data_IF_832283722971
#
_entry.id   IF_832283722971
#
_cell.length_a   1.000
_cell.length_b   1.000
_cell.length_c   1.000
_cell.angle_alpha   90.00
_cell.angle_beta   90.00
_cell.angle_gamma   90.00
#
_symmetry.space_group_name_H-M   'P 1'
#
loop_
_entity.id
_entity.type
_entity.pdbx_description
1 polymer ?
#
# COMPACT_ATOMS: atom_id res chain seq x y z
N UNK A 1 -80.21 32.18 43.49
CA UNK A 1 -79.16 30.82 42.80
C UNK A 1 -77.87 30.95 42.94
N UNK A 2 -77.07 30.38 43.43
CA UNK A 2 -75.72 30.41 44.01
C UNK A 2 -75.07 29.44 43.40
N UNK A 3 -74.03 29.70 42.19
CA UNK A 3 -73.18 29.17 41.39
C UNK A 3 -72.40 27.99 42.04
N UNK A 4 -72.61 26.93 42.19
CA UNK A 4 -71.69 25.98 42.88
C UNK A 4 -70.13 25.50 41.60
N UNK A 5 -68.74 26.03 42.02
CA UNK A 5 -68.01 26.38 41.01
C UNK A 5 -67.11 24.61 41.34
N UNK A 6 -67.67 24.14 40.00
CA UNK A 6 -66.91 22.88 40.15
C UNK A 6 -65.26 22.81 40.15
N UNK A 7 -64.75 22.56 41.75
CA UNK A 7 -63.50 21.96 41.67
C UNK A 7 -62.51 21.35 40.88
N UNK A 8 -61.41 21.64 40.09
CA UNK A 8 -61.28 21.22 39.00
C UNK A 8 -60.39 19.65 39.76
N UNK A 9 -60.75 18.87 39.67
CA UNK A 9 -60.00 17.31 40.11
C UNK A 9 -58.74 17.19 39.94
N UNK A 10 -57.84 17.96 40.39
CA UNK A 10 -56.25 18.22 39.58
C UNK A 10 -55.43 16.47 39.56
N UNK A 11 -56.02 15.79 40.47
CA UNK A 11 -55.21 14.74 40.60
C UNK A 11 -56.07 13.75 39.70
N UNK A 12 -57.53 13.99 39.25
CA UNK A 12 -57.63 13.27 37.92
C UNK A 12 -56.88 13.99 36.83
N UNK A 13 -56.76 14.56 36.76
CA UNK A 13 -55.96 15.54 35.40
C UNK A 13 -54.38 15.15 35.15
N UNK A 14 -53.75 15.41 36.47
CA UNK A 14 -52.47 14.56 36.80
C UNK A 14 -52.06 12.81 36.51
N UNK A 15 -53.18 12.45 36.54
CA UNK A 15 -53.28 10.73 36.48
C UNK A 15 -53.65 10.89 34.73
N UNK A 16 -54.10 11.34 34.36
CA UNK A 16 -54.02 11.23 32.84
C UNK A 16 -53.01 12.15 31.91
N UNK A 17 -52.19 12.86 32.64
CA UNK A 17 -51.29 13.18 32.07
C UNK A 17 -49.81 12.18 31.59
N UNK A 18 -49.87 11.39 33.22
CA UNK A 18 -49.07 10.18 33.39
C UNK A 18 -49.27 9.54 32.78
N UNK A 19 -50.49 8.88 32.52
CA UNK A 19 -50.85 7.68 31.21
C UNK A 19 -50.83 8.06 30.24
N UNK A 20 -50.94 9.19 29.86
CA UNK A 20 -50.39 9.72 28.19
C UNK A 20 -49.23 9.68 27.84
N UNK A 21 -48.44 10.21 28.54
CA UNK A 21 -46.80 10.60 28.72
C UNK A 21 -46.23 8.99 28.92
N UNK A 22 -46.88 7.74 29.55
CA UNK A 22 -46.07 6.54 29.59
C UNK A 22 -46.51 5.76 28.53
N UNK A 23 -47.69 5.99 27.91
CA UNK A 23 -48.11 5.31 26.60
C UNK A 23 -47.27 6.35 25.22
N UNK A 24 -47.03 7.02 25.16
CA UNK A 24 -45.78 7.79 24.26
C UNK A 24 -44.54 7.49 24.69
N UNK A 25 -44.54 7.45 25.65
CA UNK A 25 -42.62 6.68 26.13
C UNK A 25 -42.70 5.44 25.89
N UNK A 26 -43.73 4.23 26.16
CA UNK A 26 -43.41 2.51 25.38
C UNK A 26 -43.93 2.78 23.91
N UNK A 27 -44.55 3.81 23.32
CA UNK A 27 -44.59 3.77 21.81
C UNK A 27 -42.99 4.42 21.26
N UNK A 28 -42.44 5.43 21.94
CA UNK A 28 -41.10 5.87 21.41
C UNK A 28 -40.15 4.45 21.80
N UNK A 29 -40.17 3.69 22.72
CA UNK A 29 -39.21 3.25 22.94
C UNK A 29 -39.63 1.48 21.97
N UNK A 30 -40.55 1.55 21.39
CA UNK A 30 -41.35 0.30 20.62
C UNK A 30 -40.65 1.04 18.71
N UNK A 31 -41.05 1.76 18.75
CA UNK A 31 -40.61 2.69 17.69
C UNK A 31 -38.70 2.72 17.20
N UNK A 32 -37.99 3.06 18.91
CA UNK A 32 -36.61 2.86 18.44
C UNK A 32 -36.08 1.69 18.13
N UNK A 33 -37.24 -0.07 19.13
CA UNK A 33 -36.89 -1.32 18.66
C UNK A 33 -37.16 -1.76 17.72
N UNK A 34 -37.88 -0.81 16.76
CA UNK A 34 -38.41 -1.23 15.43
C UNK A 34 -37.08 -1.01 14.75
N UNK A 35 -36.37 -0.29 14.38
CA UNK A 35 -35.45 0.36 13.82
C UNK A 35 -33.80 -0.96 13.80
N UNK A 36 -34.10 -1.40 15.16
CA UNK A 36 -33.06 -2.20 15.70
C UNK A 36 -32.97 -3.06 15.68
N UNK A 37 -32.36 -4.14 14.18
CA UNK A 37 -32.19 -5.68 14.13
C UNK A 37 -31.58 -6.17 15.38
N UNK A 38 -32.33 -6.34 16.15
CA UNK A 38 -32.20 -7.42 17.15
C UNK A 38 -31.71 -8.76 16.51
N UNK A 39 -30.53 -9.26 16.24
CA UNK A 39 -29.98 -10.54 15.92
C UNK A 39 -30.51 -11.39 17.36
N UNK A 40 -30.85 -12.36 17.00
CA UNK A 40 -31.31 -13.42 17.81
C UNK A 40 -30.00 -14.46 18.00
N UNK A 41 -29.83 -15.04 18.59
CA UNK A 41 -28.34 -15.64 18.81
C UNK A 41 -28.05 -16.63 17.51
N UNK A 42 -29.59 -17.32 17.04
CA UNK A 42 -29.52 -18.25 16.26
C UNK A 42 -29.17 -17.10 14.62
N UNK A 43 -29.69 -16.40 14.85
CA UNK A 43 -29.81 -15.25 13.18
C UNK A 43 -28.17 -14.76 13.15
N UNK A 44 -27.39 -14.37 14.60
CA UNK A 44 -26.66 -13.83 14.73
C UNK A 44 -25.18 -15.14 13.69
N UNK A 45 -25.76 -16.50 14.53
CA UNK A 45 -24.83 -17.32 14.01
C UNK A 45 -25.05 -17.62 12.75
N UNK A 46 -26.06 -17.64 11.90
CA UNK A 46 -26.43 -18.44 10.58
C UNK A 46 -25.91 -17.01 9.50
N UNK A 47 -25.48 -15.78 10.37
CA UNK A 47 -25.10 -14.33 9.32
C UNK A 47 -23.41 -14.86 9.14
N UNK A 48 -22.96 -15.32 10.54
CA UNK A 48 -21.60 -15.82 10.58
C UNK A 48 -21.18 -17.17 9.71
N UNK A 49 -22.12 -17.93 9.75
CA UNK A 49 -21.89 -19.29 8.82
C UNK A 49 -21.90 -18.83 7.00
N UNK A 50 -23.13 -17.64 7.06
CA UNK A 50 -22.58 -17.36 5.36
C UNK A 50 -21.75 -16.53 5.13
N UNK A 51 -21.49 -15.57 5.66
CA UNK A 51 -20.10 -14.61 5.84
C UNK A 51 -18.61 -15.65 5.29
N UNK A 52 -18.79 -17.07 6.22
CA UNK A 52 -17.61 -17.86 6.25
C UNK A 52 -17.49 -18.55 4.91
N UNK A 53 -18.81 -18.88 4.61
CA UNK A 53 -18.99 -19.36 3.07
C UNK A 53 -18.53 -18.75 1.98
N UNK A 54 -19.39 -17.48 2.02
CA UNK A 54 -19.11 -16.46 0.91
C UNK A 54 -17.17 -16.29 1.03
N UNK A 55 -17.21 -15.80 2.16
CA UNK A 55 -15.37 -16.05 1.86
C UNK A 55 -14.42 -17.50 1.63
N UNK A 56 -14.99 -18.28 1.75
CA UNK A 56 -14.37 -19.68 1.72
C UNK A 56 -14.38 -19.28 0.18
N UNK A 57 -16.05 -19.71 -0.77
CA UNK A 57 -16.16 -19.44 -1.92
C UNK A 57 -15.17 -18.41 -2.71
N UNK A 58 -15.30 -17.03 -2.82
CA UNK A 58 -14.24 -16.19 -2.89
C UNK A 58 -12.74 -16.92 -3.07
N UNK A 59 -12.18 -17.11 -1.68
CA UNK A 59 -10.95 -17.94 -1.70
C UNK A 59 -10.60 -18.73 -2.74
N UNK A 60 -11.98 -19.91 -2.88
CA UNK A 60 -11.64 -21.50 -4.11
C UNK A 60 -11.96 -20.42 -5.39
N UNK A 61 -12.48 -19.46 -6.00
CA UNK A 61 -12.93 -19.41 -6.86
C UNK A 61 -11.36 -17.94 -7.31
N UNK A 62 -10.65 -17.44 -6.83
CA UNK A 62 -9.58 -16.59 -7.26
C UNK A 62 -8.64 -17.46 -6.97
N UNK A 63 -8.80 -18.72 -6.52
CA UNK A 63 -7.58 -19.76 -6.40
C UNK A 63 -7.63 -20.53 -7.82
N UNK A 64 -9.12 -20.90 -8.42
CA UNK A 64 -9.31 -21.46 -9.61
C UNK A 64 -8.81 -20.62 -11.25
N UNK A 65 -8.95 -19.47 -10.81
CA UNK A 65 -8.10 -18.18 -11.52
C UNK A 65 -6.63 -18.10 -11.54
N UNK A 66 -6.26 -19.22 -10.32
CA UNK A 66 -4.94 -18.87 -10.82
C UNK A 66 -3.50 -17.76 -9.91
N UNK A 67 -4.72 -17.03 -8.55
CA UNK A 67 -4.39 -15.90 -7.99
C UNK A 67 -3.48 -16.78 -7.20
N UNK A 68 -2.18 -15.55 -6.53
CA UNK A 68 -1.79 -16.59 -5.54
C UNK A 68 -2.34 -15.92 -4.13
N UNK A 69 -2.28 -16.91 -3.22
CA UNK A 69 -2.71 -17.19 -2.05
C UNK A 69 -2.71 -15.74 -0.70
N UNK A 70 -1.60 -14.68 -1.52
CA UNK A 70 -0.88 -13.66 -0.57
C UNK A 70 -1.66 -12.58 -1.12
N UNK A 71 -2.28 -12.58 -2.61
CA UNK A 71 -3.16 -11.41 -2.93
C UNK A 71 -4.60 -11.93 -2.50
N UNK A 72 -5.02 -13.02 -2.84
CA UNK A 72 -6.55 -13.11 -2.21
C UNK A 72 -6.76 -13.04 -0.82
N UNK A 73 -5.53 -13.43 0.36
CA UNK A 73 -5.49 -12.75 1.70
C UNK A 73 -5.26 -10.76 1.47
N UNK A 74 -4.36 -10.82 0.90
CA UNK A 74 -4.77 -9.02 0.99
C UNK A 74 -6.26 -8.12 0.59
N UNK A 75 -6.84 -8.78 -0.54
CA UNK A 75 -7.83 -8.63 -0.67
C UNK A 75 -8.95 -8.37 0.02
N UNK A 76 -9.26 -10.01 0.94
CA UNK A 76 -10.09 -9.87 2.47
C UNK A 76 -9.95 -9.03 3.26
N UNK A 77 -8.10 -8.71 3.71
CA UNK A 77 -8.13 -8.09 4.57
C UNK A 77 -7.18 -7.01 3.94
N UNK A 78 -7.92 -5.66 3.64
CA UNK A 78 -6.94 -4.63 3.23
C UNK A 78 -6.09 -3.96 3.60
N UNK A 79 -6.38 -4.11 5.63
CA UNK A 79 -5.72 -3.23 6.09
C UNK A 79 -4.20 -4.12 6.63
N UNK A 80 -4.42 -5.50 6.16
CA UNK A 80 -2.73 -6.13 6.17
C UNK A 80 -1.57 -6.39 5.08
N UNK A 81 -0.68 -5.92 5.34
CA UNK A 81 0.30 -6.60 4.54
C UNK A 81 0.47 -8.01 4.32
N UNK A 82 0.19 -8.98 3.63
CA UNK A 82 0.40 -10.15 3.47
C UNK A 82 1.63 -10.18 2.93
N UNK A 83 2.13 -11.84 3.71
CA UNK A 83 3.61 -11.92 2.89
C UNK A 83 3.75 -13.47 2.94
N UNK A 84 4.94 -14.12 2.52
CA UNK A 84 5.75 -15.36 3.47
C UNK A 84 6.92 -14.95 3.86
N UNK A 85 6.65 -15.59 5.25
CA UNK A 85 8.60 -15.13 5.67
C UNK A 85 8.52 -17.05 6.34
N UNK A 86 9.68 -17.73 5.83
CA UNK A 86 10.13 -19.08 6.49
C UNK A 86 9.12 -20.37 6.45
N UNK A 87 8.34 -19.59 4.94
CA UNK A 87 7.01 -20.19 4.93
C UNK A 87 6.10 -20.54 5.26
N UNK A 88 6.01 -19.37 6.46
CA UNK A 88 4.83 -19.10 7.00
C UNK A 88 4.08 -17.89 6.45
N UNK A 89 2.92 -17.55 6.62
CA UNK A 89 2.27 -16.08 6.46
C UNK A 89 1.83 -15.32 7.64
N UNK A 90 2.37 -13.96 7.24
CA UNK A 90 2.82 -13.02 7.77
C UNK A 90 1.87 -11.99 7.77
N UNK A 91 1.19 -11.50 8.66
CA UNK A 91 0.14 -10.28 8.53
C UNK A 91 0.46 -9.23 9.39
N UNK A 92 0.89 -7.94 8.92
CA UNK A 92 1.61 -6.41 8.94
C UNK A 92 0.47 -5.98 8.84
N UNK A 93 0.18 -4.94 9.39
CA UNK A 93 -0.97 -3.39 9.94
C UNK A 93 -0.30 -2.77 8.81
N UNK A 94 -0.86 -2.07 8.40
CA UNK A 94 -0.73 -1.20 7.04
C UNK A 94 -0.51 0.36 7.96
N UNK A 95 0.29 1.03 7.94
CA UNK A 95 0.32 2.06 8.29
C UNK A 95 -0.19 3.18 7.35
N UNK A 96 -1.71 3.30 7.11
CA UNK A 96 -2.32 4.00 6.59
C UNK A 96 -1.92 5.98 6.77
N UNK A 97 -1.18 6.31 7.90
CA UNK A 97 -0.55 7.89 7.99
C UNK A 97 0.41 8.06 7.07
N UNK A 98 1.05 7.24 6.19
CA UNK A 98 2.20 7.31 4.99
C UNK A 98 1.66 7.57 3.42
N UNK A 99 2.24 8.38 3.29
CA UNK A 99 2.40 9.40 2.33
C UNK A 99 2.40 8.44 1.53
N UNK A 100 1.21 7.97 0.49
CA UNK A 100 1.20 7.24 -0.86
C UNK A 100 1.56 8.00 -2.18
N UNK A 101 1.67 7.75 -3.03
CA UNK A 101 1.54 8.04 -4.33
C UNK A 101 0.48 9.09 -5.02
N UNK A 102 0.26 9.52 -5.90
CA UNK A 102 -0.70 10.32 -6.28
C UNK A 102 -0.51 10.06 -7.98
N UNK A 103 -0.31 9.11 -8.63
CA UNK A 103 -0.72 8.29 -9.89
C UNK A 103 -1.99 8.09 -9.86
N UNK A 104 -2.21 8.27 -10.90
CA UNK A 104 -3.71 7.14 -11.36
C UNK A 104 -3.35 6.34 -12.16
N UNK A 105 -4.07 5.07 -11.90
CA UNK A 105 -3.99 4.17 -12.42
C UNK A 105 -4.37 3.84 -14.15
N UNK A 106 -5.39 4.74 -14.56
CA UNK A 106 -6.18 5.18 -15.68
C UNK A 106 -4.88 6.12 -16.37
N UNK A 107 -3.84 6.72 -15.66
CA UNK A 107 -2.82 7.17 -16.93
C UNK A 107 -1.92 6.78 -17.04
N UNK A 108 -1.70 5.60 -16.97
CA UNK A 108 -0.61 3.85 -17.17
C UNK A 108 -1.55 3.51 -18.16
N UNK A 109 -0.30 3.10 -19.31
CA UNK A 109 -0.25 2.94 -20.78
C UNK A 109 0.54 1.83 -20.76
N UNK A 110 0.36 0.44 -21.80
CA UNK A 110 1.31 -0.63 -21.87
C UNK A 110 1.26 -1.11 -23.27
N UNK A 111 2.19 -0.40 -23.85
CA UNK A 111 2.45 -1.41 -25.32
C UNK A 111 3.04 -2.64 -25.54
N UNK A 112 3.44 -3.03 -26.88
CA UNK A 112 2.91 -4.25 -26.98
C UNK A 112 4.46 -4.84 -26.97
N UNK A 113 5.59 -4.70 -26.32
CA UNK A 113 6.61 -4.88 -26.00
C UNK A 113 6.66 -4.47 -24.29
N UNK A 114 5.70 -4.55 -23.50
CA UNK A 114 5.58 -4.44 -22.29
C UNK A 114 5.97 -3.09 -21.54
N UNK A 115 6.49 -1.88 -22.17
CA UNK A 115 6.77 -0.73 -21.33
C UNK A 115 5.42 -0.37 -21.03
N UNK A 116 5.79 0.26 -19.95
CA UNK A 116 4.70 1.06 -19.47
C UNK A 116 5.49 2.46 -19.24
N UNK A 117 4.24 3.08 -19.63
CA UNK A 117 4.56 4.86 -19.88
C UNK A 117 3.47 5.52 -19.02
N UNK A 118 3.61 6.87 -18.24
CA UNK A 118 2.49 7.25 -17.41
C UNK A 118 2.65 8.84 -17.96
N UNK A 119 1.25 9.33 -18.15
CA UNK A 119 1.07 10.49 -18.80
C UNK A 119 0.35 11.07 -17.82
N UNK A 120 0.44 12.79 -17.93
CA UNK A 120 0.06 13.66 -17.02
C UNK A 120 -0.70 14.81 -18.47
N UNK A 121 -1.92 14.98 -18.26
CA UNK A 121 -2.74 16.12 -19.51
C UNK A 121 -2.48 15.27 -20.70
N UNK A 122 -2.57 14.21 -21.11
CA UNK A 122 -1.89 13.78 -22.24
C UNK A 122 -0.51 13.30 -22.51
N UNK A 123 -0.13 13.87 -21.80
CA UNK A 123 1.71 14.32 -22.23
C UNK A 123 2.35 13.29 -21.60
N UNK A 124 3.39 12.03 -22.25
CA UNK A 124 4.24 11.32 -21.35
C UNK A 124 5.13 11.93 -20.60
N UNK A 125 5.00 11.69 -19.33
CA UNK A 125 6.26 12.50 -18.02
C UNK A 125 6.65 11.11 -17.63
N UNK A 126 6.71 10.00 -18.20
CA UNK A 126 7.61 8.95 -17.65
C UNK A 126 8.76 9.17 -18.17
N UNK A 127 9.48 8.58 -17.90
CA UNK A 127 11.33 8.57 -18.35
C UNK A 127 11.57 6.76 -18.37
N UNK A 128 12.10 6.70 -19.53
CA UNK A 128 12.40 5.00 -19.82
C UNK A 128 13.84 4.61 -18.80
N UNK A 129 14.00 3.66 -17.90
CA UNK A 129 14.84 3.50 -16.96
C UNK A 129 15.51 2.26 -17.26
N UNK A 130 16.78 2.01 -17.14
CA UNK A 130 17.21 0.27 -16.86
C UNK A 130 18.19 0.54 -15.52
N UNK A 131 17.40 -0.72 -15.38
CA UNK A 131 18.32 -0.95 -14.16
C UNK A 131 19.71 -1.55 -14.55
N UNK A 132 21.17 -1.87 -13.91
CA UNK A 132 22.07 -2.21 -14.00
C UNK A 132 23.31 -2.48 -13.01
N UNK A 133 24.02 -3.59 -13.18
CA UNK A 133 24.76 -4.07 -11.76
C UNK A 133 25.99 -4.70 -12.86
N UNK A 134 27.02 -5.42 -12.23
CA UNK A 134 27.49 -6.44 -12.93
C UNK A 134 27.02 -7.50 -13.34
N UNK A 135 26.05 -8.17 -13.13
CA UNK A 135 25.27 -8.99 -13.75
C UNK A 135 25.05 -8.89 -15.18
N UNK A 136 24.80 -7.20 -15.46
CA UNK A 136 24.26 -7.49 -16.99
C UNK A 136 25.77 -7.46 -18.00
N UNK A 137 26.78 -7.82 -17.12
CA UNK A 137 28.41 -7.28 -17.99
C UNK A 137 28.77 -6.55 -18.81
N UNK A 138 29.37 -6.38 -20.05
CA UNK A 138 29.75 -5.50 -20.66
C UNK A 138 27.70 -5.24 -21.69
N UNK A 139 27.74 -3.40 -21.68
CA UNK A 139 26.62 -2.91 -21.95
C UNK A 139 27.15 -1.93 -23.44
N UNK A 140 26.60 -1.96 -24.49
CA UNK A 140 26.41 -0.91 -25.38
C UNK A 140 25.84 0.41 -25.21
N UNK A 141 25.73 1.25 -24.12
CA UNK A 141 25.17 1.96 -24.11
C UNK A 141 24.76 3.36 -25.59
N UNK A 142 25.53 3.25 -26.27
CA UNK A 142 25.13 4.03 -27.24
C UNK A 142 23.80 3.31 -28.22
N UNK A 143 23.68 1.89 -27.95
CA UNK A 143 22.46 0.98 -28.46
C UNK A 143 21.76 1.67 -27.60
N UNK A 144 21.81 1.40 -25.99
CA UNK A 144 20.80 1.84 -25.16
C UNK A 144 20.25 3.30 -25.25
N UNK A 145 20.82 4.35 -25.52
CA UNK A 145 20.37 5.47 -25.87
C UNK A 145 19.53 5.12 -27.58
N UNK A 146 20.26 4.67 -28.55
CA UNK A 146 19.14 4.66 -29.33
C UNK A 146 18.12 3.83 -29.38
N UNK A 147 17.67 3.13 -28.24
CA UNK A 147 16.53 2.51 -27.98
C UNK A 147 15.50 3.72 -27.03
N UNK A 148 15.88 4.49 -26.78
CA UNK A 148 15.23 5.98 -26.09
C UNK A 148 15.21 5.77 -24.78
N UNK A 149 16.28 4.81 -24.26
CA UNK A 149 16.75 5.02 -22.53
C UNK A 149 17.28 6.81 -22.17
N UNK A 150 16.81 7.00 -21.54
CA UNK A 150 16.61 8.27 -20.80
C UNK A 150 17.82 8.40 -19.52
N UNK A 151 17.85 7.15 -18.49
CA UNK A 151 18.04 7.21 -17.05
C UNK A 151 18.73 5.68 -17.46
N UNK A 152 19.80 5.53 -16.39
CA UNK A 152 20.43 3.99 -15.96
C UNK A 152 20.51 4.60 -14.10
N UNK A 153 20.04 3.84 -13.68
CA UNK A 153 20.46 3.39 -12.48
C UNK A 153 21.47 2.30 -11.54
N UNK A 154 22.45 2.49 -11.53
CA UNK A 154 23.77 1.50 -11.49
C UNK A 154 24.20 1.30 -9.84
N UNK A 155 23.85 -0.32 -10.15
CA UNK A 155 24.27 -0.48 -8.77
C UNK A 155 25.62 -0.10 -8.29
N UNK A 156 26.19 1.01 -7.42
CA UNK A 156 27.67 1.19 -6.81
C UNK A 156 27.76 0.30 -6.10
N UNK A 157 27.51 -0.51 -5.08
CA UNK A 157 27.86 -1.10 -4.21
C UNK A 157 27.11 -1.93 -3.36
N UNK A 158 27.25 -2.96 -2.84
CA UNK A 158 26.82 -3.70 -1.32
C UNK A 158 27.14 -4.41 -0.39
N UNK A 159 26.62 -4.64 0.51
CA UNK A 159 27.02 -5.23 1.60
C UNK A 159 26.80 -7.01 1.16
N UNK A 160 27.87 -7.24 1.38
CA UNK A 160 27.43 -9.07 1.42
C UNK A 160 26.77 -9.41 2.40
N UNK A 161 26.49 -10.68 2.28
CA UNK A 161 25.97 -11.70 3.10
C UNK A 161 26.94 -12.10 4.19
N UNK A 162 26.84 -11.97 5.31
CA UNK A 162 27.23 -13.13 6.34
C UNK A 162 28.21 -11.94 7.19
N UNK A 163 29.05 -11.40 6.26
CA UNK A 163 30.52 -11.27 7.05
C UNK A 163 30.33 -9.07 7.38
N UNK A 164 29.35 -8.92 6.56
CA UNK A 164 28.90 -8.03 6.16
C UNK A 164 29.31 -6.78 5.40
N UNK A 165 30.73 -6.97 4.62
CA UNK A 165 31.81 -6.39 4.01
C UNK A 165 31.03 -4.91 2.90
N UNK A 166 31.44 -4.07 2.97
CA UNK A 166 31.24 -3.11 1.83
C UNK A 166 32.02 -3.34 0.73
N UNK A 167 31.31 -3.87 -0.51
CA UNK A 167 31.83 -4.47 -1.96
C UNK A 167 31.27 -3.41 -2.82
N UNK A 168 32.55 -2.80 -3.76
CA UNK A 168 32.16 -1.92 -4.79
C UNK A 168 30.91 -3.37 -6.20
N UNK A 169 30.45 -3.09 -6.47
CA UNK A 169 30.09 -3.31 -8.03
C UNK A 169 30.94 -3.17 -8.87
N UNK A 170 31.86 -3.93 -9.53
CA UNK A 170 32.82 -3.96 -10.31
C UNK A 170 32.98 -3.36 -11.93
N UNK A 171 31.61 -3.13 -12.23
CA UNK A 171 30.77 -2.67 -13.43
C UNK A 171 30.63 -1.03 -13.13
N UNK A 172 30.54 -0.94 -12.03
CA UNK A 172 29.95 0.74 -11.69
C UNK A 172 30.71 2.13 -12.18
N UNK A 173 32.15 2.40 -12.15
CA UNK A 173 32.72 2.89 -12.78
C UNK A 173 32.73 2.91 -14.30
N UNK A 174 32.96 1.84 -14.90
CA UNK A 174 32.62 1.51 -16.37
C UNK A 174 31.49 1.96 -16.95
N UNK A 175 30.62 1.55 -16.27
CA UNK A 175 29.00 1.65 -16.86
C UNK A 175 28.99 3.28 -16.44
N UNK A 176 29.05 3.76 -15.32
CA UNK A 176 29.05 5.59 -15.42
C UNK A 176 29.58 6.26 -16.16
N UNK A 177 31.03 6.14 -16.35
CA UNK A 177 31.77 6.92 -17.75
C UNK A 177 30.80 6.42 -19.14
N UNK A 178 30.93 4.97 -19.26
CA UNK A 178 30.11 5.06 -20.63
C UNK A 178 28.59 5.83 -20.71
N UNK A 179 27.97 5.10 -19.67
CA UNK A 179 26.80 5.90 -20.01
C UNK A 179 26.05 7.47 -19.45
N UNK A 180 27.24 8.63 -18.78
CA UNK A 180 27.07 9.56 -19.31
C UNK A 180 27.96 10.31 -20.83
N UNK A 181 28.99 9.44 -20.84
CA UNK A 181 29.32 9.88 -22.43
C UNK A 181 28.01 9.46 -23.83
N UNK A 182 26.66 8.66 -23.90
CA UNK A 182 26.23 8.05 -24.61
C UNK A 182 25.62 9.12 -24.02
N UNK A 183 25.30 10.82 -23.07
CA UNK A 183 24.26 11.43 -22.46
C UNK A 183 22.71 10.19 -22.34
N UNK A 184 23.53 9.60 -21.61
CA UNK A 184 22.61 8.86 -20.53
C UNK A 184 23.02 9.49 -19.04
N UNK A 185 21.88 9.71 -18.75
CA UNK A 185 21.40 10.36 -17.14
C UNK A 185 21.49 9.25 -16.33
N UNK A 186 22.23 9.29 -14.90
CA UNK A 186 22.43 8.08 -14.48
C UNK A 186 22.00 8.66 -12.82
N UNK A 187 21.54 7.44 -12.35
CA UNK A 187 21.92 7.71 -10.59
C UNK A 187 22.34 6.14 -10.34
N UNK A 188 22.10 6.24 -9.07
CA UNK A 188 22.90 5.30 -8.20
C UNK A 188 22.22 4.13 -7.51
N UNK A 189 22.52 2.93 -6.85
CA UNK A 189 21.71 2.36 -6.11
C UNK A 189 22.87 1.62 -5.23
N UNK A 190 22.38 1.18 -3.89
CA UNK A 190 22.92 0.25 -3.32
C UNK A 190 22.66 -0.97 -2.52
N UNK A 191 23.11 -2.04 -2.71
CA UNK A 191 21.79 -2.86 -1.96
C UNK A 191 22.65 -3.60 -0.73
N UNK A 192 21.35 -2.87 0.27
CA UNK A 192 22.03 -3.07 1.64
C UNK A 192 21.15 -4.05 2.88
N UNK A 193 22.29 -4.60 3.17
CA UNK A 193 22.01 -5.37 4.48
C UNK A 193 22.11 -5.46 5.72
N UNK A 194 22.20 -3.60 6.06
CA UNK A 194 22.57 -3.13 7.22
C UNK A 194 21.40 -3.55 8.11
N UNK A 195 21.81 -3.89 9.16
CA UNK A 195 21.16 -4.53 10.32
C UNK A 195 20.83 -3.78 11.35
N UNK A 196 21.33 -2.22 11.76
CA UNK A 196 21.75 -1.12 12.65
C UNK A 196 22.01 -0.08 12.16
N UNK A 197 21.92 1.41 12.85
CA UNK A 197 21.81 2.48 12.32
C UNK A 197 22.93 2.82 12.26
N UNK A 198 24.40 2.31 12.34
CA UNK A 198 25.68 2.38 12.11
C UNK A 198 25.92 1.75 10.83
N UNK A 199 25.87 0.77 10.30
CA UNK A 199 25.79 0.14 9.05
C UNK A 199 25.40 0.78 8.05
N UNK A 200 23.74 1.27 7.94
CA UNK A 200 23.16 2.00 7.64
C UNK A 200 23.93 3.17 7.04
N UNK A 201 24.52 3.82 8.10
CA UNK A 201 25.38 5.23 7.78
C UNK A 201 26.46 4.53 6.86
N UNK A 202 27.48 3.92 7.28
CA UNK A 202 28.73 3.20 6.45
C UNK A 202 28.26 3.15 5.56
N UNK A 203 27.04 2.77 4.99
CA UNK A 203 26.34 2.72 3.82
C UNK A 203 26.53 3.69 3.14
N UNK A 204 25.81 4.32 3.07
CA UNK A 204 25.33 5.97 3.02
C UNK A 204 26.68 6.63 2.68
N UNK A 205 27.93 6.69 3.34
CA UNK A 205 29.02 7.15 2.91
C UNK A 205 29.50 6.53 2.06
N UNK A 206 29.74 5.40 1.80
CA UNK A 206 30.12 4.04 1.07
C UNK A 206 29.85 5.21 -0.35
N UNK A 207 28.12 5.05 -0.19
CA UNK A 207 27.99 5.47 -1.49
C UNK A 207 27.95 6.69 -1.99
N UNK A 208 27.95 8.06 -1.27
CA UNK A 208 28.28 9.19 -1.11
C UNK A 208 29.76 9.50 -1.95
N UNK A 209 30.72 8.41 -1.25
CA UNK A 209 32.24 8.60 -1.64
C UNK A 209 32.06 8.31 -3.58
N UNK A 210 31.51 6.59 -3.84
CA UNK A 210 31.51 5.98 -5.11
C UNK A 210 30.67 7.07 -5.87
N UNK A 211 29.92 7.64 -5.50
CA UNK A 211 28.78 8.74 -7.11
C UNK A 211 29.74 10.22 -6.76
N UNK A 212 30.13 10.93 -6.26
CA UNK A 212 31.52 11.78 -6.01
C UNK A 212 31.68 12.31 -7.17
N UNK A 213 33.01 11.13 -8.06
CA UNK A 213 33.50 11.71 -9.31
C UNK A 213 32.03 11.96 -10.09
N UNK A 214 31.03 11.42 -10.09
CA UNK A 214 30.21 11.61 -11.39
C UNK A 214 29.27 12.58 -11.45
N UNK A 215 28.79 12.75 -12.54
CA UNK A 215 27.54 13.74 -12.21
C UNK A 215 26.19 13.15 -11.85
N UNK A 216 25.75 12.99 -10.90
CA UNK A 216 24.47 12.13 -10.95
C UNK A 216 23.38 13.61 -10.94
N UNK A 217 22.36 12.94 -11.57
CA UNK A 217 21.12 13.85 -12.57
C UNK A 217 19.95 12.45 -12.26
N UNK A 218 20.17 11.25 -11.89
CA UNK A 218 18.88 10.78 -11.41
C UNK A 218 19.26 10.41 -9.43
N UNK A 219 18.11 9.89 -8.80
CA UNK A 219 18.14 9.59 -7.52
C UNK A 219 19.37 8.72 -7.10
N UNK A 220 19.51 8.70 -5.79
CA UNK A 220 20.61 7.67 -5.52
C UNK A 220 19.50 7.08 -4.33
N UNK A 221 19.36 5.76 -4.48
CA UNK A 221 18.66 4.80 -3.88
C UNK A 221 19.09 3.82 -2.65
N UNK A 222 18.18 3.18 -1.98
CA UNK A 222 19.35 1.96 -1.29
C UNK A 222 17.71 1.02 -1.82
N UNK A 223 18.28 0.15 -1.87
CA UNK A 223 17.64 -1.07 -2.28
C UNK A 223 17.84 -2.38 -1.22
N UNK A 224 16.53 -2.67 -0.92
CA UNK A 224 16.58 -3.55 0.45
C UNK A 224 15.07 -4.79 -0.02
N UNK A 225 16.53 -5.86 0.19
CA UNK A 225 15.30 -6.98 -0.46
C UNK A 225 15.15 -8.42 1.02
#
# INVERSE_FOLDING_TARGET
>A
MEKRKSRLNVTGILSVIFAITTIIGIAACLFILKDRHFYTGEKLAAVRQNASKDTINKIETRLGQGESMTSILRAIDPDKMVYVSGGTYVFADINHSLKKNTFSNGTFTKDANNQITYSEDGKIVSHKVIDVSRYQNSIDFAKVKSAGVDYAMLRCGYRSYGEGILTEDTSFNTNAAEAIKNNIKIGAYFFSQAINTTEAREEADYVINMVKPYQISGPIAIDIE
#
